data_IF_021991778091
#
_entry.id   IF_021991778091
#
_cell.length_a   1.000
_cell.length_b   1.000
_cell.length_c   1.000
_cell.angle_alpha   90.00
_cell.angle_beta   90.00
_cell.angle_gamma   90.00
#
_symmetry.space_group_name_H-M   'P 1'
#
loop_
_entity.id
_entity.type
_entity.pdbx_description
1 polymer ?
#
# COMPACT_ATOMS: atom_id res chain seq x y z
N UNK A 1 24.32 53.74 -24.06
CA UNK A 1 24.10 54.76 -24.00
C UNK A 1 22.80 55.35 -25.15
N UNK A 2 21.60 54.60 -24.64
CA UNK A 2 20.47 54.70 -26.01
C UNK A 2 19.36 54.85 -25.38
N UNK A 3 18.88 55.86 -25.43
CA UNK A 3 17.45 56.32 -25.12
C UNK A 3 16.40 55.64 -25.83
N UNK A 4 15.06 55.51 -25.42
CA UNK A 4 13.86 55.81 -26.10
C UNK A 4 13.39 55.17 -27.31
N UNK A 5 12.08 54.14 -26.74
CA UNK A 5 11.04 54.31 -27.97
C UNK A 5 9.91 54.41 -27.43
N UNK A 6 9.03 55.07 -28.55
CA UNK A 6 7.91 55.86 -27.93
C UNK A 6 6.54 55.00 -27.50
N UNK A 7 5.94 56.03 -26.71
CA UNK A 7 4.89 55.69 -26.57
C UNK A 7 3.57 55.43 -27.81
N UNK A 8 3.19 54.29 -27.80
CA UNK A 8 1.60 54.03 -28.61
C UNK A 8 0.75 53.16 -27.62
N UNK A 9 -0.36 54.20 -27.70
CA UNK A 9 -1.48 54.01 -27.00
C UNK A 9 -2.16 52.89 -27.09
N UNK A 10 -3.30 52.36 -26.29
CA UNK A 10 -4.17 51.41 -25.81
C UNK A 10 -4.31 50.15 -25.67
N UNK A 11 -4.14 49.81 -24.29
CA UNK A 11 -5.96 49.24 -24.25
C UNK A 11 -5.98 49.46 -22.73
N UNK A 12 -7.14 49.95 -21.94
CA UNK A 12 -7.01 49.27 -20.77
C UNK A 12 -7.99 48.41 -20.65
N UNK A 13 -6.77 47.09 -20.62
CA UNK A 13 -7.61 45.90 -20.31
C UNK A 13 -7.41 45.73 -18.74
N UNK A 14 -8.82 46.47 -18.01
CA UNK A 14 -8.78 45.41 -17.29
C UNK A 14 -8.84 44.20 -16.21
N UNK A 15 -7.70 43.64 -16.07
CA UNK A 15 -7.55 42.70 -15.58
C UNK A 15 -8.45 42.23 -14.74
N UNK A 16 -9.43 41.45 -14.72
CA UNK A 16 -10.13 41.27 -12.79
C UNK A 16 -8.87 40.81 -11.98
N UNK A 17 -8.97 41.51 -11.23
CA UNK A 17 -7.67 41.49 -9.80
C UNK A 17 -9.02 40.37 -9.52
N UNK A 18 -8.68 39.05 -9.36
CA UNK A 18 -9.09 38.00 -8.37
C UNK A 18 -8.20 38.40 -7.53
N UNK A 19 -8.38 38.70 -6.39
CA UNK A 19 -8.42 38.34 -5.13
C UNK A 19 -8.26 37.08 -4.61
N UNK A 20 -7.64 35.86 -5.01
CA UNK A 20 -7.30 34.72 -4.98
C UNK A 20 -6.20 34.94 -3.81
N UNK A 21 -6.75 34.80 -2.52
CA UNK A 21 -6.04 34.22 -1.27
C UNK A 21 -4.45 33.64 -1.60
N UNK A 22 -3.63 34.67 -1.54
CA UNK A 22 -2.02 33.92 -1.85
C UNK A 22 -1.88 33.09 -0.77
N UNK A 23 -2.26 31.79 -0.94
CA UNK A 23 -1.62 31.11 0.22
C UNK A 23 -0.26 30.70 0.37
N UNK A 24 0.85 31.47 1.24
CA UNK A 24 2.47 31.72 1.09
C UNK A 24 2.74 30.40 2.68
N UNK A 25 3.22 29.33 1.82
CA UNK A 25 3.30 28.19 2.55
C UNK A 25 4.82 28.37 3.18
N UNK A 26 5.27 28.64 4.26
CA UNK A 26 6.56 29.10 4.87
C UNK A 26 7.00 27.56 4.71
N UNK A 27 7.95 27.18 4.19
CA UNK A 27 9.21 26.31 3.91
C UNK A 27 9.20 25.23 4.83
N UNK A 28 10.21 26.66 5.93
CA UNK A 28 10.16 25.83 7.28
C UNK A 28 9.59 25.17 8.28
N UNK A 29 8.26 25.35 7.72
CA UNK A 29 7.23 24.41 8.62
C UNK A 29 6.84 22.87 7.64
N UNK A 30 7.42 22.83 6.47
CA UNK A 30 7.31 21.35 5.82
C UNK A 30 7.89 20.50 6.37
N UNK A 31 7.14 19.60 6.68
CA UNK A 31 7.90 17.90 7.36
C UNK A 31 9.06 17.66 5.68
N UNK A 32 10.34 17.30 6.23
CA UNK A 32 11.34 16.69 5.03
C UNK A 32 10.39 15.32 4.21
N UNK A 33 10.96 15.78 2.91
CA UNK A 33 10.19 14.36 2.30
C UNK A 33 10.73 13.14 2.49
N UNK A 34 11.88 12.90 3.21
CA UNK A 34 11.85 11.29 3.92
C UNK A 34 11.32 11.23 5.47
N UNK A 35 10.06 11.78 5.50
CA UNK A 35 9.04 11.71 6.99
C UNK A 35 8.89 10.31 6.71
N UNK A 36 9.49 9.21 8.00
CA UNK A 36 9.08 7.74 8.04
C UNK A 36 7.37 7.52 8.42
N UNK A 37 6.65 8.34 8.84
CA UNK A 37 5.33 8.39 8.55
C UNK A 37 4.65 8.37 7.64
N UNK A 38 5.41 9.24 6.08
CA UNK A 38 4.88 9.04 5.15
C UNK A 38 4.20 7.39 4.46
N UNK A 39 5.84 6.89 4.86
CA UNK A 39 5.70 5.29 4.61
C UNK A 39 4.73 4.40 5.11
N UNK A 40 4.34 4.88 6.45
CA UNK A 40 3.36 4.31 7.56
C UNK A 40 1.86 4.93 6.94
N UNK A 41 1.49 6.23 6.55
CA UNK A 41 0.75 6.58 5.72
C UNK A 41 0.19 5.57 4.34
N UNK A 42 0.83 5.34 3.67
CA UNK A 42 0.71 4.73 2.65
C UNK A 42 0.33 3.43 2.59
N UNK A 43 0.92 3.01 3.59
CA UNK A 43 0.70 1.44 3.84
C UNK A 43 -0.88 1.41 4.92
N UNK A 44 -1.02 2.21 5.64
CA UNK A 44 -2.76 2.53 5.63
C UNK A 44 -3.04 2.44 4.95
N UNK A 45 -3.35 3.56 4.08
CA UNK A 45 -4.08 3.88 2.67
C UNK A 45 -3.83 2.17 1.88
N UNK A 46 -3.33 1.83 1.37
CA UNK A 46 -3.49 0.45 0.79
C UNK A 46 -3.99 -0.14 1.62
N UNK A 47 -3.80 -0.63 2.96
CA UNK A 47 -4.70 -1.92 3.58
C UNK A 47 -5.92 -1.02 3.60
N UNK A 48 -6.66 -0.19 4.04
CA UNK A 48 -7.75 0.11 3.86
C UNK A 48 -8.55 0.35 2.41
N UNK A 49 -7.43 0.56 1.85
CA UNK A 49 -8.46 0.64 0.29
C UNK A 49 -8.52 -0.78 -0.14
N UNK A 50 -7.80 -1.83 0.05
CA UNK A 50 -7.54 -3.15 -0.15
C UNK A 50 -9.23 -3.80 0.71
N UNK A 51 -9.32 -3.71 1.94
CA UNK A 51 -10.72 -3.57 2.80
C UNK A 51 -12.14 -3.37 2.31
N UNK A 52 -11.81 -1.96 1.70
CA UNK A 52 -13.28 -1.82 0.34
C UNK A 52 -13.34 -2.33 -0.64
N UNK A 53 -12.16 -2.57 -1.16
CA UNK A 53 -12.53 -3.31 -2.71
C UNK A 53 -12.75 -5.10 -2.41
N UNK A 54 -12.45 -5.87 -1.39
CA UNK A 54 -12.31 -6.68 -1.21
C UNK A 54 -13.92 -7.53 -1.05
N UNK A 55 -14.81 -6.68 -0.76
CA UNK A 55 -16.14 -6.75 -1.04
C UNK A 55 -17.06 -6.58 -2.30
N UNK A 56 -16.64 -6.16 -3.04
CA UNK A 56 -16.82 -5.75 -4.56
C UNK A 56 -16.80 -6.72 -5.57
N UNK A 57 -15.74 -7.40 -5.16
CA UNK A 57 -14.99 -8.38 -6.81
C UNK A 57 -15.43 -9.69 -6.64
N UNK A 58 -15.54 -10.28 -7.64
CA UNK A 58 -16.10 -12.21 -7.45
C UNK A 58 -15.12 -13.08 -8.48
N UNK A 59 -14.33 -12.25 -9.14
CA UNK A 59 -13.48 -12.91 -9.77
C UNK A 59 -12.20 -12.96 -9.78
N UNK A 60 -11.83 -13.71 -8.78
CA UNK A 60 -10.16 -13.62 -8.21
C UNK A 60 -9.59 -15.30 -8.61
N UNK A 61 -8.31 -14.76 -9.42
CA UNK A 61 -7.53 -16.56 -9.69
C UNK A 61 -7.82 -16.71 -8.37
N UNK A 62 -6.76 -18.41 -7.89
CA UNK A 62 -6.32 -19.16 -7.13
C UNK A 62 -5.02 -18.27 -5.80
N UNK A 63 -4.30 -17.23 -7.02
CA UNK A 63 -2.99 -16.48 -6.21
C UNK A 63 -4.19 -15.41 -5.72
N UNK A 64 -5.30 -14.72 -6.38
CA UNK A 64 -5.53 -13.76 -5.54
C UNK A 64 -6.36 -13.82 -4.51
N UNK A 65 -6.76 -14.75 -4.81
CA UNK A 65 -7.51 -15.62 -3.62
C UNK A 65 -6.76 -16.15 -1.67
N UNK A 66 -5.55 -16.22 -2.34
CA UNK A 66 -4.34 -16.75 -1.24
C UNK A 66 -4.17 -15.53 -0.54
N UNK A 67 -3.62 -14.44 -1.47
CA UNK A 67 -2.80 -13.46 -1.08
C UNK A 67 -3.97 -12.41 -0.42
N UNK A 68 -5.46 -12.56 -0.95
CA UNK A 68 -6.29 -11.53 -0.42
C UNK A 68 -6.48 -12.24 0.87
N UNK A 69 -6.86 -13.52 1.49
CA UNK A 69 -7.25 -14.23 2.58
C UNK A 69 -6.31 -13.62 3.87
N UNK A 70 -4.95 -14.04 3.20
CA UNK A 70 -3.40 -13.44 4.27
C UNK A 70 -3.28 -11.91 4.34
N UNK A 71 -3.64 -11.36 3.32
CA UNK A 71 -3.72 -9.48 3.53
C UNK A 71 -5.25 -9.32 4.48
N UNK A 72 -6.16 -9.84 3.89
CA UNK A 72 -7.48 -9.00 5.02
C UNK A 72 -6.88 -10.24 6.74
N UNK A 73 -6.79 -11.52 6.52
CA UNK A 73 -6.91 -12.06 7.78
C UNK A 73 -5.82 -11.43 8.89
N UNK A 74 -4.50 -10.73 8.28
CA UNK A 74 -3.99 -9.57 8.84
C UNK A 74 -4.43 -8.15 9.06
N UNK A 75 -5.21 -8.19 8.32
CA UNK A 75 -5.86 -6.19 8.36
C UNK A 75 -7.00 -6.50 9.66
N UNK A 76 -7.56 -7.37 9.33
CA UNK A 76 -9.01 -7.97 10.86
C UNK A 76 -7.99 -7.72 11.84
N UNK A 77 -7.15 -8.52 11.87
CA UNK A 77 -6.47 -9.06 13.22
C UNK A 77 -5.81 -7.63 13.77
N UNK A 78 -4.64 -6.71 12.98
CA UNK A 78 -4.00 -6.03 13.29
C UNK A 78 -4.88 -4.65 13.95
N UNK A 79 -5.89 -4.17 13.23
CA UNK A 79 -6.90 -3.26 13.94
C UNK A 79 -8.34 -4.02 14.56
N UNK A 80 -8.01 -5.43 14.70
CA UNK A 80 -8.98 -5.81 16.29
C UNK A 80 -8.70 -4.84 17.36
N UNK A 81 -9.81 -4.64 18.33
CA UNK A 81 -10.06 -3.90 19.35
C UNK A 81 -9.14 -4.85 20.66
N UNK A 82 -8.86 -5.71 20.28
CA UNK A 82 -7.98 -6.05 21.51
C UNK A 82 -6.13 -5.68 21.03
N UNK A 83 -5.87 -5.20 19.95
CA UNK A 83 -4.42 -4.43 19.93
C UNK A 83 -4.18 -3.12 20.22
N UNK A 84 -3.40 -2.93 21.16
CA UNK A 84 -2.47 -1.70 21.57
C UNK A 84 -2.81 -0.84 20.52
N UNK A 85 -2.94 0.44 20.34
CA UNK A 85 -2.32 1.39 19.84
C UNK A 85 -0.79 1.49 19.12
N UNK A 86 -0.24 0.98 20.12
CA UNK A 86 1.44 1.29 20.42
C UNK A 86 2.15 -0.51 19.88
N UNK A 87 1.44 -1.16 19.71
CA UNK A 87 1.76 -2.07 18.84
C UNK A 87 1.30 -2.46 17.46
N UNK A 88 -0.14 -1.70 17.06
CA UNK A 88 -0.43 -1.61 15.83
C UNK A 88 0.66 -0.62 15.00
N UNK A 89 0.98 0.59 15.53
CA UNK A 89 2.06 1.68 14.90
C UNK A 89 3.20 0.79 14.45
N UNK A 90 3.62 -0.13 15.91
CA UNK A 90 5.21 -0.92 15.39
C UNK A 90 4.51 -1.87 14.41
N UNK A 91 3.87 -2.46 14.21
CA UNK A 91 3.48 -3.39 13.23
C UNK A 91 3.53 -2.69 12.01
N UNK A 92 2.73 -1.35 12.04
CA UNK A 92 3.16 -0.86 10.13
C UNK A 92 4.28 -0.19 9.90
N UNK A 93 5.28 0.02 11.44
CA UNK A 93 6.42 0.25 10.84
C UNK A 93 7.49 -0.60 10.28
N UNK A 94 7.07 -1.96 10.27
CA UNK A 94 7.74 -2.70 10.32
C UNK A 94 7.40 -3.44 8.67
N UNK A 95 6.15 -3.30 8.27
CA UNK A 95 5.88 -3.10 7.19
C UNK A 95 6.43 -1.69 6.03
N UNK A 96 6.32 -0.91 6.45
CA UNK A 96 6.85 0.23 5.50
C UNK A 96 8.42 0.17 5.39
N UNK A 97 8.91 -0.46 6.14
CA UNK A 97 10.29 -0.33 6.14
C UNK A 97 10.57 -2.27 5.52
N UNK A 98 9.70 -2.96 5.13
CA UNK A 98 9.54 -4.31 4.20
C UNK A 98 10.82 -5.06 5.58
N UNK A 99 10.86 -5.22 6.37
CA UNK A 99 11.45 -5.74 7.83
C UNK A 99 11.80 -6.79 7.00
N UNK A 100 13.01 -8.24 7.11
CA UNK A 100 13.40 -9.45 7.04
C UNK A 100 12.52 -10.40 8.01
N UNK A 101 12.16 -9.33 9.45
CA UNK A 101 12.02 -9.86 10.59
C UNK A 101 10.39 -10.82 10.36
N UNK A 102 9.92 -11.85 11.22
CA UNK A 102 9.42 -12.31 10.83
C UNK A 102 7.81 -12.15 11.15
N UNK A 103 6.72 -11.37 11.14
CA UNK A 103 5.56 -11.25 11.21
C UNK A 103 4.84 -11.70 12.73
N UNK A 104 4.36 -10.93 13.19
CA UNK A 104 3.78 -11.15 14.57
C UNK A 104 2.72 -12.96 14.49
N UNK A 105 2.61 -14.03 14.63
CA UNK A 105 2.02 -15.70 14.02
C UNK A 105 0.68 -15.25 14.47
N UNK A 106 0.23 -13.86 15.52
CA UNK A 106 -0.97 -14.01 16.32
C UNK A 106 -2.25 -12.82 15.22
N UNK A 107 -1.06 -12.15 14.17
CA UNK A 107 -1.51 -11.55 13.17
C UNK A 107 -1.83 -12.30 11.86
N UNK A 108 -1.00 -13.23 11.46
CA UNK A 108 -1.02 -13.86 10.76
C UNK A 108 -2.88 -15.41 10.83
N UNK A 109 -3.62 -15.54 10.00
CA UNK A 109 -4.57 -16.28 9.92
C UNK A 109 -3.90 -17.46 9.55
N UNK A 110 -4.45 -18.38 10.83
CA UNK A 110 -4.37 -19.75 10.74
C UNK A 110 -5.02 -20.49 9.95
N UNK A 111 -6.06 -19.83 9.27
CA UNK A 111 -7.02 -20.96 8.17
C UNK A 111 -6.73 -20.49 7.11
N UNK A 112 -6.10 -20.41 6.17
CA UNK A 112 -6.14 -20.20 4.82
C UNK A 112 -6.39 -21.57 4.08
N UNK A 113 -7.77 -21.57 4.00
CA UNK A 113 -8.63 -22.26 3.26
C UNK A 113 -8.18 -22.33 2.16
N UNK A 114 -7.38 -23.19 1.74
CA UNK A 114 -6.89 -23.45 0.23
C UNK A 114 -8.04 -24.95 0.39
N UNK A 115 -8.90 -24.55 -0.83
CA UNK A 115 -9.83 -25.58 -1.11
C UNK A 115 -9.45 -27.33 -1.15
N UNK A 116 -9.88 -28.14 -0.77
CA UNK A 116 -9.93 -29.72 0.07
C UNK A 116 -9.13 -30.13 -1.17
N UNK A 117 -8.09 -30.34 -0.73
CA UNK A 117 -6.98 -32.01 -1.14
C UNK A 117 -5.71 -31.17 -0.23
N UNK A 118 -4.99 -32.06 0.82
CA UNK A 118 -4.26 -32.38 1.33
C UNK A 118 -4.00 -31.14 2.81
N UNK A 119 -3.87 -32.03 3.59
CA UNK A 119 -3.50 -31.72 5.12
C UNK A 119 -2.36 -30.10 4.94
N UNK A 120 -3.40 -29.07 5.54
CA UNK A 120 -2.17 -27.57 5.50
C UNK A 120 -1.61 -27.60 6.36
N UNK A 121 -0.36 -27.99 7.10
CA UNK A 121 0.70 -27.85 7.65
C UNK A 121 1.39 -25.82 7.41
N UNK A 122 1.25 -25.57 8.62
CA UNK A 122 1.84 -24.14 7.97
C UNK A 122 3.03 -24.18 6.99
N UNK A 123 3.53 -25.21 7.24
CA UNK A 123 4.40 -24.85 5.74
C UNK A 123 4.16 -25.09 4.33
N UNK A 124 2.68 -25.48 4.24
CA UNK A 124 2.07 -25.38 2.90
C UNK A 124 1.51 -24.59 2.27
N UNK A 125 1.16 -23.61 4.01
CA UNK A 125 0.48 -22.21 3.80
C UNK A 125 2.01 -21.18 2.90
N UNK A 126 2.75 -21.08 3.56
CA UNK A 126 4.38 -20.27 3.21
C UNK A 126 4.47 -20.60 1.49
N UNK A 127 4.42 -21.96 1.12
CA UNK A 127 4.70 -22.14 0.16
C UNK A 127 3.95 -21.53 -0.93
N UNK A 128 2.83 -22.18 -0.54
CA UNK A 128 1.14 -21.29 -1.73
C UNK A 128 1.48 -19.56 -1.55
N UNK A 129 2.08 -19.09 -0.34
CA UNK A 129 1.83 -17.42 -0.60
C UNK A 129 2.83 -17.18 -1.35
N UNK A 130 4.62 -17.75 -1.07
CA UNK A 130 5.25 -17.78 -2.03
C UNK A 130 5.09 -17.56 -3.56
N UNK A 131 4.33 -19.25 -3.85
CA UNK A 131 4.43 -19.16 -5.03
C UNK A 131 3.37 -18.63 -5.96
N UNK A 132 2.24 -17.59 -5.06
CA UNK A 132 1.43 -16.35 -5.42
C UNK A 132 2.05 -15.14 -5.20
N UNK A 133 2.98 -14.96 -4.85
CA UNK A 133 3.92 -13.58 -4.94
C UNK A 133 4.83 -14.00 -5.54
N UNK A 134 5.96 -15.29 -6.39
CA UNK A 134 6.30 -15.25 -7.75
C UNK A 134 6.09 -15.32 -8.80
N UNK A 135 5.93 -14.19 -9.43
CA UNK A 135 5.63 -14.33 -11.17
C UNK A 135 6.63 -15.51 -12.09
N UNK A 136 5.98 -16.69 -13.00
CA UNK A 136 7.09 -17.21 -13.40
C UNK A 136 8.15 -16.88 -14.02
N UNK A 137 7.94 -15.11 -14.14
CA UNK A 137 9.13 -14.58 -15.00
C UNK A 137 10.33 -13.72 -14.55
N UNK A 138 9.53 -12.96 -12.82
CA UNK A 138 10.96 -12.58 -11.92
C UNK A 138 10.32 -13.18 -10.53
N UNK A 139 11.72 -13.65 -10.15
CA UNK A 139 11.89 -14.24 -8.59
C UNK A 139 12.47 -13.35 -7.73
N UNK A 140 11.83 -12.45 -6.86
CA UNK A 140 12.12 -12.37 -6.15
C UNK A 140 12.85 -13.10 -5.12
N UNK A 141 13.85 -13.16 -4.77
CA UNK A 141 14.92 -13.92 -4.30
C UNK A 141 14.21 -14.26 -2.74
N UNK A 142 13.29 -14.95 -2.36
CA UNK A 142 13.11 -14.83 -0.85
C UNK A 142 13.84 -16.10 -0.65
N UNK A 143 14.80 -15.91 0.04
CA UNK A 143 15.66 -17.08 0.58
C UNK A 143 15.25 -17.86 1.43
N UNK A 144 14.91 -19.42 1.40
CA UNK A 144 14.85 -20.05 2.48
C UNK A 144 14.14 -19.73 3.89
N UNK A 145 12.89 -18.65 4.07
CA UNK A 145 11.96 -18.25 5.25
C UNK A 145 11.17 -19.68 5.63
N UNK A 146 11.22 -19.62 6.72
CA UNK A 146 10.41 -20.80 7.46
C UNK A 146 9.13 -19.70 7.71
N UNK A 147 9.11 -18.88 7.46
CA UNK A 147 7.93 -18.02 8.70
C UNK A 147 7.61 -16.84 7.26
N UNK A 148 6.40 -16.19 7.90
CA UNK A 148 5.78 -14.91 7.24
C UNK A 148 6.70 -13.69 7.66
N UNK A 149 7.29 -13.22 6.90
CA UNK A 149 8.39 -12.27 7.13
C UNK A 149 7.32 -10.40 6.68
N UNK A 150 7.75 -9.52 6.92
CA UNK A 150 6.84 -8.20 6.58
C UNK A 150 7.28 -7.72 5.40
N UNK A 151 8.47 -8.40 4.94
CA UNK A 151 9.01 -8.27 3.39
C UNK A 151 7.89 -8.79 2.27
N UNK A 152 7.83 -10.29 2.76
CA UNK A 152 6.71 -11.17 2.11
C UNK A 152 5.24 -10.68 2.03
N UNK A 153 4.63 -10.34 3.07
CA UNK A 153 3.21 -9.50 3.63
C UNK A 153 3.58 -8.44 3.11
N UNK A 154 4.02 -7.07 2.79
CA UNK A 154 4.13 -5.90 2.21
C UNK A 154 4.69 -6.54 0.79
N UNK A 155 5.05 -6.90 -0.09
CA UNK A 155 4.84 -7.77 -1.51
C UNK A 155 3.36 -8.23 -1.56
N UNK A 156 2.53 -8.90 -0.88
CA UNK A 156 1.51 -9.47 -0.93
C UNK A 156 0.32 -8.44 -1.25
N UNK A 157 0.40 -7.04 -0.14
CA UNK A 157 -0.14 -5.69 0.16
C UNK A 157 -0.15 -5.24 -1.58
N UNK A 158 1.39 -4.75 -1.68
CA UNK A 158 1.61 -4.53 -3.04
C UNK A 158 0.96 -5.25 -4.06
N UNK A 159 0.84 -6.13 -4.34
CA UNK A 159 0.73 -6.96 -5.80
C UNK A 159 -0.84 -7.05 -5.78
N UNK A 160 -1.55 -7.09 -4.13
CA UNK A 160 -3.29 -7.10 -4.53
C UNK A 160 -3.75 -5.80 -4.40
N UNK A 161 -2.90 -4.49 -4.42
CA UNK A 161 -2.99 -3.33 -4.05
C UNK A 161 -2.80 -2.96 -5.71
N UNK A 162 -2.01 -3.23 -6.72
CA UNK A 162 -1.77 -3.09 -7.98
C UNK A 162 -2.82 -3.87 -8.70
N UNK A 163 -3.14 -5.14 -8.83
CA UNK A 163 -4.08 -5.87 -9.53
C UNK A 163 -5.54 -4.69 -8.71
N UNK A 164 -5.74 -4.68 -7.93
CA UNK A 164 -7.27 -3.98 -7.51
C UNK A 164 -7.06 -2.52 -8.37
N UNK A 165 -6.25 -2.08 -8.55
CA UNK A 165 -6.22 0.03 -9.27
C UNK A 165 -5.91 -0.58 -10.45
N UNK A 166 -5.77 -1.33 -11.06
CA UNK A 166 -5.19 -2.23 -12.89
C UNK A 166 -6.63 -2.18 -13.01
N UNK A 167 -7.66 -3.20 -12.30
CA UNK A 167 -8.80 -3.57 -13.02
C UNK A 167 -10.17 -2.04 -12.96
N UNK A 168 -9.86 -1.35 -12.25
CA UNK A 168 -10.48 0.23 -12.10
C UNK A 168 -9.79 1.33 -13.36
N UNK A 169 -8.99 0.98 -14.04
CA UNK A 169 -8.44 1.18 -15.35
C UNK A 169 -9.10 0.76 -16.60
N UNK A 170 -9.43 -0.67 -16.61
CA UNK A 170 -10.22 -1.61 -17.38
C UNK A 170 -11.50 -1.46 -17.69
N UNK A 171 -12.34 -0.67 -16.45
CA UNK A 171 -13.28 -0.29 -16.68
C UNK A 171 -14.09 0.69 -16.66
N UNK A 172 -13.57 2.15 -17.06
CA UNK A 172 -13.64 3.02 -17.52
C UNK A 172 -14.22 3.20 -18.82
#
# INVERSE_FOLDING_TARGET
MIQRVDNLSGTLTSRPSSNAARVTIAQRRLRPIDDPILDIVKVVHKLGHLQVFSQNNNVATTKHRILHNLVNGYTRQLFSMSIQPMAVKHELFQLARRSPQPVNYTLIPSNVEVDETENASSEGMLTHILEAITNEDEIPSFTETTSVTYEILMAAIDLLFCECTEYLHTAG
#
